data_IF_276861807018
#
_entry.id   IF_276861807018
#
_cell.length_a   1.000
_cell.length_b   1.000
_cell.length_c   1.000
_cell.angle_alpha   90.00
_cell.angle_beta   90.00
_cell.angle_gamma   90.00
#
_symmetry.space_group_name_H-M   'P 1'
#
loop_
_entity.id
_entity.type
_entity.pdbx_description
1 polymer ?
#
# COMPACT_ATOMS: atom_id res chain seq x y z
N UNK A 1 -22.30 5.94 3.76
CA UNK A 1 -21.35 5.71 3.25
C UNK A 1 -20.00 6.34 3.86
N UNK A 2 -19.95 6.26 5.27
CA UNK A 2 -19.21 6.71 6.00
C UNK A 2 -17.58 5.45 5.96
N UNK A 3 -18.08 4.09 6.38
CA UNK A 3 -17.55 3.03 6.34
C UNK A 3 -16.50 2.95 4.95
N UNK A 4 -17.33 2.65 4.12
CA UNK A 4 -16.36 2.39 2.75
C UNK A 4 -15.25 3.74 2.60
N UNK A 5 -15.81 5.11 2.97
CA UNK A 5 -15.67 6.53 2.75
C UNK A 5 -13.74 6.14 3.29
N UNK A 6 -13.81 5.60 4.69
CA UNK A 6 -12.69 5.34 6.17
C UNK A 6 -11.67 4.89 5.59
N UNK A 7 -12.13 3.33 4.89
CA UNK A 7 -11.50 2.53 4.49
C UNK A 7 -10.33 2.91 3.21
N UNK A 8 -11.15 3.07 2.27
CA UNK A 8 -10.54 4.01 0.86
C UNK A 8 -9.64 4.79 1.62
N UNK A 9 -9.73 5.61 2.21
CA UNK A 9 -8.73 6.66 2.76
C UNK A 9 -7.62 5.80 3.55
N UNK A 10 -8.16 4.83 4.61
CA UNK A 10 -6.51 4.14 5.41
C UNK A 10 -5.90 3.27 4.13
N UNK A 11 -6.66 2.41 3.08
CA UNK A 11 -5.97 2.00 2.04
C UNK A 11 -4.96 2.75 1.62
N UNK A 12 -5.52 4.00 1.13
CA UNK A 12 -4.78 4.57 0.23
C UNK A 12 -3.44 5.59 0.78
N UNK A 13 -3.65 5.82 2.26
CA UNK A 13 -2.47 5.89 3.13
C UNK A 13 -1.71 5.15 3.30
N UNK A 14 -1.99 3.74 3.90
CA UNK A 14 -0.75 2.68 3.28
C UNK A 14 -0.26 2.25 2.39
N UNK A 15 -0.88 2.27 1.03
CA UNK A 15 -0.04 2.28 0.29
C UNK A 15 1.10 3.62 -0.56
N UNK A 16 0.31 5.14 0.18
CA UNK A 16 1.48 5.85 -0.42
C UNK A 16 2.59 5.49 1.03
N UNK A 17 2.51 5.33 2.27
CA UNK A 17 3.27 4.78 2.92
C UNK A 17 4.27 3.55 2.38
N UNK A 18 4.06 2.67 1.56
CA UNK A 18 4.47 1.46 1.15
C UNK A 18 5.43 1.74 -0.27
N UNK A 19 4.85 3.23 -1.20
CA UNK A 19 5.38 3.51 -2.00
C UNK A 19 6.79 4.61 -1.94
N UNK A 20 6.31 5.26 -0.37
CA UNK A 20 7.32 6.38 -0.11
C UNK A 20 8.88 5.46 0.79
N UNK A 21 8.41 4.37 1.09
CA UNK A 21 9.53 3.28 1.52
C UNK A 21 10.27 2.43 0.60
N UNK A 22 9.63 2.94 -1.10
CA UNK A 22 10.24 2.40 -1.99
C UNK A 22 9.72 0.61 -1.83
N UNK A 23 8.89 -0.18 -1.25
CA UNK A 23 8.21 -1.09 -1.42
C UNK A 23 7.21 -2.06 -2.84
N UNK A 24 6.75 -0.47 -2.83
CA UNK A 24 5.41 -0.63 -4.20
C UNK A 24 5.99 0.28 -5.19
N UNK A 25 4.98 0.27 -6.54
CA UNK A 25 5.09 1.43 -7.58
C UNK A 25 3.46 1.77 -7.60
N UNK A 26 2.91 2.73 -7.21
CA UNK A 26 1.53 2.88 -7.61
C UNK A 26 1.57 3.79 -8.93
N UNK A 27 0.78 2.65 -9.93
CA UNK A 27 0.36 3.48 -11.37
C UNK A 27 -1.31 4.10 -11.17
N UNK A 28 -1.36 4.47 -12.06
CA UNK A 28 -3.13 4.32 -12.71
C UNK A 28 -4.21 3.12 -12.49
N UNK A 29 -4.79 3.07 -11.62
CA UNK A 29 -5.64 1.59 -11.13
C UNK A 29 -4.61 0.32 -11.40
N UNK A 30 -3.14 0.78 -10.55
CA UNK A 30 -2.05 -0.38 -10.71
C UNK A 30 -1.14 -0.28 -9.63
N UNK A 31 -0.79 -1.40 -8.96
CA UNK A 31 0.07 -1.59 -7.72
C UNK A 31 1.23 -1.85 -8.30
N UNK A 32 2.53 -1.83 -7.86
CA UNK A 32 3.26 -2.78 -8.57
C UNK A 32 4.58 -3.22 -7.20
N UNK A 33 4.58 -4.36 -6.98
CA UNK A 33 5.77 -5.25 -5.79
C UNK A 33 6.88 -4.52 -6.49
N UNK A 34 7.86 -3.96 -5.60
CA UNK A 34 9.16 -3.49 -6.06
C UNK A 34 10.05 -4.67 -5.13
N UNK A 35 10.06 -4.06 -3.61
CA UNK A 35 9.92 -5.51 -3.13
C UNK A 35 8.94 -6.22 -2.14
N UNK A 36 9.17 -7.47 -2.16
CA UNK A 36 8.27 -8.64 -1.84
C UNK A 36 8.59 -8.75 -0.85
N UNK A 37 10.28 -8.95 -0.36
CA UNK A 37 10.81 -9.71 0.61
C UNK A 37 10.69 -8.61 2.09
N UNK A 38 10.68 -7.20 1.69
CA UNK A 38 10.32 -5.91 2.81
C UNK A 38 8.96 -6.16 2.64
N UNK A 39 8.13 -6.46 2.23
CA UNK A 39 6.41 -6.29 2.30
C UNK A 39 6.47 -7.62 3.09
N UNK A 40 6.99 -8.74 2.77
CA UNK A 40 6.75 -10.09 3.93
C UNK A 40 7.35 -9.77 5.11
N UNK A 41 7.99 -9.00 5.39
CA UNK A 41 8.69 -8.06 6.51
C UNK A 41 7.82 -7.52 7.59
N UNK A 42 7.37 -6.95 6.45
CA UNK A 42 6.31 -6.03 7.32
C UNK A 42 5.02 -6.69 7.82
N UNK A 43 4.57 -7.51 7.10
CA UNK A 43 3.37 -8.51 7.48
C UNK A 43 3.52 -9.34 8.67
N UNK A 44 5.08 -9.27 9.11
CA UNK A 44 5.50 -10.43 10.31
C UNK A 44 5.23 -11.91 9.79
N UNK A 45 5.34 -11.54 8.19
CA UNK A 45 5.78 -13.28 8.07
C UNK A 45 7.52 -13.41 7.56
#
# INVERSE_FOLDING_TARGET
>A
ADELGSVREMVSRLLKGFAAQGLVKLGREQVALIDPAGLRRVAGG
#
